data_IF_645757614000
#
_entry.id   IF_645757614000
#
_cell.length_a   1.000
_cell.length_b   1.000
_cell.length_c   1.000
_cell.angle_alpha   90.00
_cell.angle_beta   90.00
_cell.angle_gamma   90.00
#
_symmetry.space_group_name_H-M   'P 1'
#
loop_
_entity.id
_entity.type
_entity.pdbx_description
1 polymer ?
#
# COMPACT_ATOMS: atom_id res chain seq x y z
N UNK A 1 10.66 -10.89 27.77
CA UNK A 1 9.42 -11.30 27.01
C UNK A 1 9.95 -10.87 25.33
N UNK A 2 10.21 -12.19 24.53
CA UNK A 2 10.64 -11.80 23.39
C UNK A 2 8.86 -11.69 22.64
N UNK A 3 9.38 -11.25 21.43
CA UNK A 3 7.80 -10.70 20.88
C UNK A 3 7.38 -11.99 20.00
N UNK A 4 6.82 -12.88 20.79
CA UNK A 4 6.57 -14.11 20.48
C UNK A 4 4.78 -14.14 20.25
N UNK A 5 4.38 -12.91 19.92
CA UNK A 5 2.66 -12.89 19.54
C UNK A 5 2.74 -12.59 18.03
N UNK A 6 3.61 -12.04 17.30
CA UNK A 6 3.55 -11.43 16.17
C UNK A 6 3.35 -11.92 15.06
N UNK A 7 3.10 -12.13 13.80
CA UNK A 7 3.27 -12.58 12.55
C UNK A 7 3.35 -11.80 11.85
N UNK A 8 4.58 -12.12 11.10
CA UNK A 8 5.13 -11.28 9.85
C UNK A 8 4.26 -11.62 8.92
N UNK A 9 3.47 -10.45 8.19
CA UNK A 9 2.54 -10.96 7.31
C UNK A 9 2.99 -9.99 6.00
N UNK A 10 3.80 -9.51 6.08
CA UNK A 10 4.79 -8.95 5.01
C UNK A 10 5.61 -7.80 4.95
N UNK A 11 5.66 -7.15 3.99
CA UNK A 11 6.55 -5.50 3.88
C UNK A 11 5.55 -4.51 3.07
N UNK A 12 5.69 -3.39 3.24
CA UNK A 12 5.12 -2.36 3.28
C UNK A 12 6.50 -1.62 2.59
N UNK A 13 5.63 -1.00 0.86
CA UNK A 13 6.98 0.76 0.65
C UNK A 13 5.75 1.77 0.26
N UNK A 14 6.44 2.94 0.80
CA UNK A 14 5.82 3.97 0.51
C UNK A 14 5.50 4.72 -0.61
N UNK A 15 4.61 4.41 -1.09
CA UNK A 15 4.10 5.05 -2.87
C UNK A 15 3.14 6.02 -2.43
N UNK A 16 3.33 6.94 -3.78
CA UNK A 16 2.55 8.09 -4.05
C UNK A 16 1.45 8.38 -4.76
N UNK A 17 -0.22 8.79 -4.27
CA UNK A 17 -1.13 8.28 -5.35
C UNK A 17 -0.86 9.46 -6.64
N UNK A 18 -1.68 9.44 -7.58
CA UNK A 18 -1.93 10.19 -8.81
C UNK A 18 -2.85 11.18 -8.33
N UNK A 19 -3.57 11.14 -7.38
CA UNK A 19 -4.06 12.34 -6.93
C UNK A 19 -3.40 13.13 -5.18
N UNK A 20 -2.11 13.28 -5.36
CA UNK A 20 -1.43 13.27 -4.17
C UNK A 20 -1.61 12.84 -2.83
N UNK A 21 -0.55 12.73 -2.06
CA UNK A 21 -0.81 11.93 -0.87
C UNK A 21 0.47 10.59 -0.80
N UNK A 22 0.98 10.41 -0.10
CA UNK A 22 1.61 8.95 0.36
C UNK A 22 0.83 7.97 0.92
N UNK A 23 0.65 7.04 0.33
CA UNK A 23 -0.21 5.80 0.81
C UNK A 23 1.21 4.42 1.36
N UNK A 24 1.16 3.26 1.61
CA UNK A 24 1.71 2.28 1.97
C UNK A 24 1.22 1.07 1.60
N UNK A 25 1.75 0.24 0.53
CA UNK A 25 1.51 -0.63 -0.48
C UNK A 25 2.53 -1.88 -0.34
N UNK A 26 2.10 -3.11 -0.39
CA UNK A 26 2.77 -4.67 -0.49
C UNK A 26 1.94 -6.02 -0.84
N UNK A 27 2.60 -6.69 -1.34
CA UNK A 27 2.42 -7.99 -1.76
C UNK A 27 1.91 -8.70 -0.44
N UNK A 28 0.74 -9.27 -0.18
CA UNK A 28 0.59 -10.31 0.94
C UNK A 28 0.26 -11.48 0.40
N UNK A 29 -0.20 -12.03 -0.95
CA UNK A 29 -0.30 -13.10 -1.60
C UNK A 29 0.39 -12.86 -3.11
N UNK A 30 0.48 -14.20 -3.81
CA UNK A 30 0.48 -13.80 -5.15
C UNK A 30 -0.68 -13.04 -5.95
N UNK A 31 -2.10 -13.32 -5.61
CA UNK A 31 -3.02 -12.64 -6.24
C UNK A 31 -3.19 -11.05 -5.22
N UNK A 32 -3.44 -10.96 -4.28
CA UNK A 32 -3.26 -9.97 -3.64
C UNK A 32 -2.69 -8.65 -3.08
N UNK A 33 -2.74 -7.66 -2.73
CA UNK A 33 -1.76 -6.41 -1.88
C UNK A 33 -2.70 -5.83 -0.89
N UNK A 34 -2.00 -5.37 0.10
CA UNK A 34 -2.06 -4.41 1.22
C UNK A 34 -1.89 -2.85 0.56
N UNK A 35 -3.28 -2.27 0.75
CA UNK A 35 -2.65 -0.87 0.65
C UNK A 35 -2.87 -0.16 2.46
N UNK A 36 -2.18 0.99 2.62
CA UNK A 36 -2.67 1.29 3.95
C UNK A 36 -2.90 2.74 3.68
N UNK A 37 -3.81 3.87 3.94
CA UNK A 37 -3.82 4.74 3.48
C UNK A 37 -4.27 5.72 5.35
N UNK A 38 -3.63 6.82 5.31
CA UNK A 38 -3.89 7.88 6.03
C UNK A 38 -5.93 7.92 6.49
N UNK A 39 -6.21 8.03 7.15
CA UNK A 39 -7.83 8.05 7.18
C UNK A 39 -8.28 9.82 7.40
N UNK A 40 -8.30 10.06 6.04
CA UNK A 40 -9.10 11.20 5.33
C UNK A 40 -9.99 11.90 6.21
N UNK A 41 -10.92 10.65 6.63
CA UNK A 41 -12.47 10.81 6.91
C UNK A 41 -12.42 11.18 8.90
N UNK A 42 -11.03 10.79 9.45
CA UNK A 42 -11.00 10.92 11.10
C UNK A 42 -11.73 12.41 11.50
N UNK A 43 -12.09 11.93 12.38
CA UNK A 43 -13.42 12.84 12.57
C UNK A 43 -12.81 13.30 14.42
N UNK A 44 -12.99 11.79 15.10
CA UNK A 44 -12.17 11.91 16.57
C UNK A 44 -11.28 11.14 16.56
N UNK A 45 -10.60 10.95 17.99
CA UNK A 45 -9.68 10.30 18.49
C UNK A 45 -9.80 8.51 18.52
N UNK A 46 -10.92 8.70 18.73
CA UNK A 46 -11.57 6.74 18.35
C UNK A 46 -11.63 6.58 16.62
N UNK A 47 -11.33 7.46 15.91
CA UNK A 47 -11.37 7.01 14.38
C UNK A 47 -10.03 6.86 14.33
N UNK A 48 -9.58 5.55 13.42
CA UNK A 48 -8.75 5.03 13.07
C UNK A 48 -7.80 6.20 12.27
N UNK A 49 -5.97 6.23 12.37
CA UNK A 49 -5.24 6.88 11.78
C UNK A 49 -5.38 6.33 10.24
N UNK A 50 -5.18 4.92 9.87
CA UNK A 50 -4.84 4.69 8.78
C UNK A 50 -6.02 3.36 8.21
N UNK A 51 -6.75 3.49 7.28
CA UNK A 51 -7.27 2.56 6.40
C UNK A 51 -6.48 1.68 5.97
N UNK A 52 -6.79 0.04 6.08
CA UNK A 52 -6.33 -0.93 4.98
C UNK A 52 -7.12 -1.89 4.49
N UNK A 53 -7.11 -1.96 2.99
CA UNK A 53 -7.71 -2.17 2.15
C UNK A 53 -6.37 -3.52 1.69
N UNK A 54 -7.43 -4.46 1.51
CA UNK A 54 -6.86 -6.01 0.84
C UNK A 54 -7.25 -5.43 -1.20
N UNK A 55 -6.30 -5.19 -2.28
CA UNK A 55 -6.73 -5.44 -3.47
C UNK A 55 -6.45 -5.93 -3.74
N UNK A 56 -6.75 -6.63 -5.30
CA UNK A 56 -6.12 -7.57 -6.51
C UNK A 56 -4.46 -7.24 -6.33
N UNK A 57 -3.56 -7.69 -7.03
CA UNK A 57 -2.04 -7.30 -7.50
C UNK A 57 -3.25 -7.22 -9.01
N UNK A 58 -3.06 -6.10 -9.66
CA UNK A 58 -2.93 -5.55 -11.15
C UNK A 58 -1.26 -5.13 -11.26
N UNK A 59 -1.24 -6.38 -12.58
CA UNK A 59 -0.01 -5.97 -13.41
C UNK A 59 -0.21 -4.65 -14.02
N UNK A 60 1.07 -3.75 -13.45
CA UNK A 60 1.15 -2.12 -14.10
C UNK A 60 1.34 -2.69 -15.29
N UNK A 61 0.50 -2.04 -16.47
CA UNK A 61 0.70 -1.83 -17.61
C UNK A 61 2.02 -0.96 -17.75
N UNK A 62 2.77 -1.94 -18.24
CA UNK A 62 4.63 -0.86 -18.32
C UNK A 62 3.80 0.16 -18.99
N UNK A 63 4.24 1.31 -18.80
CA UNK A 63 4.40 2.51 -19.51
C UNK A 63 6.04 2.07 -19.90
N UNK A 64 5.99 1.92 -20.39
CA UNK A 64 7.20 1.46 -21.56
C UNK A 64 8.00 3.27 -21.91
N UNK A 65 8.59 3.48 -20.89
CA UNK A 65 9.47 4.81 -21.09
C UNK A 65 10.68 4.41 -21.59
N UNK A 66 11.14 3.71 -23.08
CA UNK A 66 11.96 3.37 -23.47
C UNK A 66 12.47 4.33 -24.34
N UNK A 67 13.13 5.70 -24.39
CA UNK A 67 13.43 6.68 -24.87
C UNK A 67 13.90 5.82 -26.69
N UNK A 68 13.03 6.30 -27.72
CA UNK A 68 12.90 5.85 -29.06
C UNK A 68 14.37 6.72 -29.14
N UNK A 69 15.23 6.28 -29.34
CA UNK A 69 16.42 6.60 -30.20
C UNK A 69 16.65 6.64 -31.24
N UNK A 70 15.73 7.09 -32.36
CA UNK A 70 16.00 7.09 -33.74
C UNK A 70 15.60 8.15 -34.14
#
# INVERSE_FOLDING_TARGET
MADSDKVRIGGLWREESKTGGAYLSGKLSATSKLLVLPNGFKKTDKDPDYIVYLAPVREREQTSDKPSFL
#
